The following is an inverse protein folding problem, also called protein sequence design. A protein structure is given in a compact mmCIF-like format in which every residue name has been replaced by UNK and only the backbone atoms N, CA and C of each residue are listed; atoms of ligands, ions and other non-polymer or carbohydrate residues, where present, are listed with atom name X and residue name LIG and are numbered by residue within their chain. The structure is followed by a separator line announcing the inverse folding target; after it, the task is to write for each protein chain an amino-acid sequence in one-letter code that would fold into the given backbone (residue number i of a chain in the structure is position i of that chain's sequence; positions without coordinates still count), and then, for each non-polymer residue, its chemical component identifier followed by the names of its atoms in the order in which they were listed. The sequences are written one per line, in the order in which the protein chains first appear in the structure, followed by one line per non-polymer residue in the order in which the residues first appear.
data_IF_412797273366
#
_entry.id   IF_412797273366
#
_cell.length_a   1.000
_cell.length_b   1.000
_cell.length_c   1.000
_cell.angle_alpha   90.00
_cell.angle_beta   90.00
_cell.angle_gamma   90.00
#
_symmetry.space_group_name_H-M   'P 1'
#
loop_
_entity.id
_entity.type
_entity.pdbx_description
1 polymer ?
#
# COMPACT_ATOMS: atom_id res chain seq x y z
N UNK A 1 60.08 38.76 4.35
CA UNK A 1 59.62 37.79 4.84
C UNK A 1 58.05 38.49 5.16
N UNK A 2 57.37 38.13 4.13
CA UNK A 2 55.89 38.74 4.22
C UNK A 2 54.87 38.09 5.18
N UNK A 3 53.85 38.79 5.25
CA UNK A 3 52.82 38.32 5.55
C UNK A 3 51.64 39.63 5.37
N UNK A 4 50.94 39.27 4.39
CA UNK A 4 49.90 39.72 3.81
C UNK A 4 48.56 39.12 4.41
N UNK A 5 47.29 39.81 5.44
CA UNK A 5 46.32 39.73 5.85
C UNK A 5 45.16 39.36 5.14
N UNK A 6 44.37 37.61 4.58
CA UNK A 6 43.56 38.28 3.49
C UNK A 6 42.17 37.88 4.28
N UNK A 7 41.61 38.89 4.40
CA UNK A 7 40.48 38.79 4.92
C UNK A 7 39.05 38.15 3.79
N UNK A 8 38.79 37.00 4.61
CA UNK A 8 37.58 35.98 3.52
C UNK A 8 36.64 36.81 3.97
N UNK A 9 35.72 37.05 3.38
CA UNK A 9 34.08 37.77 3.15
C UNK A 9 33.18 36.46 2.95
N UNK A 10 33.07 35.48 4.15
CA UNK A 10 31.71 34.34 3.40
C UNK A 10 30.22 35.18 3.50
N UNK A 11 29.91 35.25 2.01
CA UNK A 11 28.46 35.16 1.77
C UNK A 11 27.57 33.99 1.48
N UNK A 12 27.03 33.83 2.88
CA UNK A 12 25.87 32.97 3.23
C UNK A 12 24.51 32.71 2.36
N UNK A 13 24.87 31.77 1.53
CA UNK A 13 23.60 31.35 0.23
C UNK A 13 22.31 31.21 1.83
N UNK A 14 21.29 31.94 1.79
CA UNK A 14 20.62 31.01 2.76
C UNK A 14 19.29 30.74 1.47
N UNK A 15 19.39 28.82 1.81
CA UNK A 15 18.50 27.94 1.19
C UNK A 15 17.21 28.48 1.56
N UNK A 16 16.28 28.97 0.52
CA UNK A 16 15.09 29.52 0.21
C UNK A 16 14.52 28.06 0.76
N UNK A 17 13.87 27.41 1.73
CA UNK A 17 12.91 26.45 1.51
C UNK A 17 11.49 26.65 0.71
N UNK A 18 11.04 26.63 -0.76
CA UNK A 18 9.81 26.50 -0.68
C UNK A 18 8.88 25.85 0.02
N UNK A 19 7.77 26.84 -0.34
CA UNK A 19 6.37 25.95 0.67
C UNK A 19 6.29 24.66 0.46
N UNK A 20 6.25 23.54 1.53
CA UNK A 20 5.68 22.57 0.67
C UNK A 20 3.58 22.84 0.67
N UNK A 21 3.59 22.72 -0.82
CA UNK A 21 1.95 22.78 -0.83
C UNK A 21 1.75 21.55 -0.23
N UNK A 22 0.46 21.49 0.37
CA UNK A 22 -0.05 20.61 1.58
C UNK A 22 -0.75 20.10 0.41
N UNK A 23 -0.98 18.89 0.57
CA UNK A 23 -1.69 18.03 -0.13
C UNK A 23 -3.53 18.64 -0.07
N UNK A 24 -4.09 18.79 -0.22
CA UNK A 24 -5.71 18.89 -0.58
C UNK A 24 -6.28 17.77 0.05
N UNK A 25 -7.74 17.81 0.81
CA UNK A 25 -8.34 16.23 1.11
C UNK A 25 -9.59 16.74 -0.57
N UNK A 26 -9.30 15.30 -0.62
CA UNK A 26 -10.09 14.51 -2.16
C UNK A 26 -11.36 14.07 -2.00
N UNK A 27 -12.10 14.00 -2.64
CA UNK A 27 -13.99 14.49 -2.47
C UNK A 27 -13.57 12.68 -2.28
N UNK A 28 -15.33 12.23 -1.68
CA UNK A 28 -15.46 10.85 -1.38
C UNK A 28 -15.37 10.35 -3.03
N UNK A 29 -15.96 10.56 -3.89
CA UNK A 29 -15.88 10.37 -5.78
C UNK A 29 -14.73 9.81 -6.19
N UNK A 30 -13.54 9.84 -5.57
CA UNK A 30 -12.10 9.70 -5.95
C UNK A 30 -12.19 8.44 -6.28
N UNK A 31 -12.58 7.30 -4.93
CA UNK A 31 -12.07 6.06 -5.26
C UNK A 31 -13.02 5.31 -6.52
N UNK A 32 -13.76 6.25 -7.28
CA UNK A 32 -13.89 5.18 -8.50
C UNK A 32 -13.12 5.54 -9.52
N UNK A 33 -11.45 6.05 -9.53
CA UNK A 33 -10.98 6.20 -10.50
C UNK A 33 -9.74 6.07 -9.97
N UNK A 34 -9.24 6.24 -8.61
CA UNK A 34 -8.35 6.12 -8.04
C UNK A 34 -7.72 4.12 -7.87
N UNK A 35 -8.82 3.79 -7.81
CA UNK A 35 -8.42 2.38 -8.71
C UNK A 35 -8.38 1.85 -10.12
N UNK A 36 -7.22 1.35 -10.42
CA UNK A 36 -6.68 1.42 -11.78
C UNK A 36 -7.91 0.04 -12.46
N UNK A 37 -8.60 0.57 -13.68
CA UNK A 37 -8.85 -0.80 -14.06
C UNK A 37 -7.97 -1.82 -14.77
N UNK A 38 -8.71 -3.43 -15.10
CA UNK A 38 -7.19 -4.26 -14.95
C UNK A 38 -6.28 -3.84 -16.19
N UNK A 39 -6.78 -3.62 -17.26
CA UNK A 39 -5.61 -3.08 -18.24
C UNK A 39 -5.09 -2.56 -17.93
N UNK A 40 -5.14 -1.07 -17.33
CA UNK A 40 -3.59 -0.49 -17.06
C UNK A 40 -3.02 -1.25 -16.00
N UNK A 41 -3.47 -2.23 -14.80
CA UNK A 41 -2.60 -2.93 -14.01
C UNK A 41 -1.71 -4.14 -14.68
N UNK A 42 -2.49 -4.57 -15.88
CA UNK A 42 -1.90 -5.40 -16.69
C UNK A 42 -0.46 -4.91 -17.40
N UNK A 43 -0.56 -4.02 -17.79
CA UNK A 43 0.65 -3.22 -18.22
C UNK A 43 1.38 -2.80 -17.02
N UNK A 44 1.80 -2.77 -15.78
CA UNK A 44 2.11 -2.41 -14.70
C UNK A 44 3.19 -4.00 -14.07
N UNK A 45 1.84 -4.74 -14.68
CA UNK A 45 2.62 -6.06 -13.88
C UNK A 45 3.20 -6.79 -15.00
N UNK A 46 2.76 -6.34 -16.39
CA UNK A 46 3.47 -7.09 -17.67
C UNK A 46 3.07 -8.31 -17.70
N UNK A 47 1.68 -8.70 -17.76
CA UNK A 47 0.73 -9.76 -17.76
C UNK A 47 -0.59 -9.55 -18.17
N UNK A 48 -1.38 -10.82 -18.54
CA UNK A 48 -2.48 -10.84 -18.92
C UNK A 48 -3.44 -11.01 -17.60
N UNK A 49 -3.92 -9.89 -17.74
CA UNK A 49 -4.97 -9.55 -16.61
C UNK A 49 -6.86 -10.01 -17.03
N UNK A 50 -7.09 -11.02 -17.05
CA UNK A 50 -8.05 -12.13 -17.89
C UNK A 50 -9.52 -11.21 -16.91
N UNK A 51 -8.83 -11.48 -15.72
CA UNK A 51 -10.55 -11.48 -14.57
C UNK A 51 -10.15 -10.15 -13.43
N UNK A 52 -11.08 -9.62 -13.05
CA UNK A 52 -11.10 -8.57 -11.96
C UNK A 52 -12.68 -8.84 -11.42
N UNK A 53 -12.41 -8.39 -9.83
CA UNK A 53 -13.36 -8.17 -8.57
C UNK A 53 -13.04 -6.95 -8.07
N UNK A 54 -14.11 -6.21 -8.50
CA UNK A 54 -14.37 -4.98 -7.36
C UNK A 54 -15.36 -5.11 -6.37
N UNK A 55 -15.04 -4.40 -5.59
CA UNK A 55 -15.86 -4.24 -4.14
C UNK A 55 -15.33 -2.98 -3.64
N UNK A 56 -17.06 -2.35 -3.31
CA UNK A 56 -17.47 -1.30 -2.59
C UNK A 56 -17.54 -1.18 -1.23
N UNK A 57 -16.66 -2.35 -0.69
CA UNK A 57 -16.66 -2.54 0.65
C UNK A 57 -15.51 -3.30 1.19
N UNK A 58 -15.24 -2.83 2.39
CA UNK A 58 -13.89 -3.57 2.59
C UNK A 58 -14.54 -4.92 3.15
N UNK A 59 -13.44 -5.90 2.67
CA UNK A 59 -13.66 -7.43 3.38
C UNK A 59 -13.08 -8.09 3.25
N UNK A 60 -12.68 -9.37 4.43
CA UNK A 60 -11.87 -10.72 4.63
C UNK A 60 -12.28 -11.67 4.34
N UNK A 61 -11.71 -12.24 3.48
CA UNK A 61 -12.40 -14.05 3.75
C UNK A 61 -11.14 -15.05 3.61
N UNK A 62 -10.26 -14.52 4.78
CA UNK A 62 -9.30 -15.73 5.47
C UNK A 62 -9.27 -15.02 6.96
N UNK A 63 -8.52 -16.21 7.55
CA UNK A 63 -7.83 -15.62 8.75
C UNK A 63 -6.44 -16.67 9.12
N UNK A 64 -5.74 -16.06 10.03
CA UNK A 64 -4.19 -16.30 10.11
C UNK A 64 -3.72 -16.56 11.73
N UNK A 65 -3.00 -17.66 11.66
CA UNK A 65 -2.79 -18.49 13.12
C UNK A 65 -2.37 -17.00 13.64
N UNK A 66 -1.58 -16.53 13.08
CA UNK A 66 -0.79 -15.29 13.95
C UNK A 66 -1.50 -13.68 14.05
N UNK A 67 -2.00 -13.36 15.02
CA UNK A 67 -3.24 -12.62 14.63
C UNK A 67 -2.56 -11.47 14.48
N UNK A 68 -0.99 -10.94 14.99
CA UNK A 68 -0.61 -10.15 14.91
C UNK A 68 0.00 -9.91 13.67
N UNK A 69 0.07 -10.37 12.63
CA UNK A 69 0.16 -10.69 11.15
C UNK A 69 -1.29 -10.61 9.88
N UNK A 70 -2.48 -9.95 10.78
CA UNK A 70 -3.49 -10.61 10.12
C UNK A 70 -3.61 -9.27 9.17
N UNK A 71 -3.31 -8.07 9.66
CA UNK A 71 -3.27 -6.67 8.42
C UNK A 71 -2.01 -6.44 7.59
N UNK A 72 -0.87 -7.76 7.59
CA UNK A 72 -0.05 -7.70 6.61
C UNK A 72 -0.26 -8.89 5.50
N UNK A 73 -1.06 -9.55 6.03
CA UNK A 73 -2.07 -10.92 5.15
C UNK A 73 -2.09 -10.58 4.08
N UNK A 74 -3.53 -9.64 3.82
CA UNK A 74 -3.63 -8.70 2.58
C UNK A 74 -3.73 -7.40 2.76
N UNK A 75 -4.24 -6.84 1.89
CA UNK A 75 -4.57 -4.95 2.14
C UNK A 75 -6.33 -4.73 1.93
N UNK A 76 -6.99 -3.83 2.18
CA UNK A 76 -8.57 -3.24 1.79
C UNK A 76 -9.13 -4.10 3.26
N UNK A 77 -8.64 -4.42 3.95
CA UNK A 77 -9.31 -5.44 5.37
C UNK A 77 -10.23 -4.25 6.10
N UNK A 78 -11.45 -4.74 6.34
CA UNK A 78 -11.98 -4.62 7.69
C UNK A 78 -11.47 -3.58 8.59
N UNK A 79 -10.46 -4.62 9.13
CA UNK A 79 -10.00 -4.00 10.33
C UNK A 79 -9.23 -2.76 10.04
N UNK A 80 -8.87 -2.28 9.09
CA UNK A 80 -7.78 -0.94 8.89
C UNK A 80 -9.19 0.09 8.25
N UNK A 81 -10.34 -0.52 7.59
CA UNK A 81 -11.23 0.79 6.97
C UNK A 81 -12.22 0.75 7.18
N UNK A 82 -12.94 0.14 7.68
CA UNK A 82 -13.97 -0.07 8.69
C UNK A 82 -14.49 0.82 10.22
N UNK A 83 -13.61 1.95 9.47
CA UNK A 83 -13.98 3.38 10.63
C UNK A 83 -15.38 4.16 10.39
N UNK A 84 -16.34 4.63 11.39
CA UNK A 84 -17.47 5.54 11.33
C UNK A 84 -17.00 6.45 10.26
N UNK A 85 -15.94 7.65 10.34
CA UNK A 85 -15.71 8.78 9.53
C UNK A 85 -15.04 8.07 8.06
N UNK A 86 -15.49 6.85 7.63
CA UNK A 86 -15.58 6.58 6.26
C UNK A 86 -15.98 7.06 5.31
N UNK A 87 -15.76 7.98 4.36
CA UNK A 87 -16.75 8.51 3.56
C UNK A 87 -17.09 7.79 1.96
N UNK A 88 -15.87 7.09 1.83
CA UNK A 88 -16.32 6.22 0.30
C UNK A 88 -14.93 4.88 0.30
N UNK A 89 -15.04 3.84 -0.64
CA UNK A 89 -14.09 3.08 -0.33
C UNK A 89 -14.17 2.08 -1.47
N UNK A 90 -13.00 1.76 -2.54
CA UNK A 90 -13.33 0.83 -3.33
C UNK A 90 -11.69 0.09 -3.48
N UNK A 91 -12.19 -1.01 -3.65
CA UNK A 91 -11.32 -1.69 -4.06
C UNK A 91 -10.96 -2.70 -5.54
N UNK A 92 -10.31 -3.59 -6.00
CA UNK A 92 -9.86 -4.44 -6.66
C UNK A 92 -9.28 -5.54 -6.53
N UNK A 93 -9.54 -7.18 -6.93
CA UNK A 93 -8.98 -8.17 -7.35
C UNK A 93 -8.65 -7.79 -8.74
N UNK A 94 -7.07 -8.11 -9.45
CA UNK A 94 -7.27 -8.42 -10.42
C UNK A 94 -5.98 -9.28 -10.70
N UNK A 95 -6.57 -10.23 -11.20
CA UNK A 95 -5.64 -11.89 -12.28
C UNK A 95 -5.68 -12.19 -13.30
N UNK A 96 -5.01 -13.32 -13.73
CA UNK A 96 -4.93 -13.91 -14.88
C UNK A 96 -6.34 -14.38 -15.93
N UNK A 97 -6.84 -15.20 -14.36
CA UNK A 97 -8.32 -15.53 -14.68
C UNK A 97 -8.38 -16.24 -12.87
N UNK A 98 -10.07 -16.15 -12.87
CA UNK A 98 -10.63 -16.34 -11.57
C UNK A 98 -9.60 -17.41 -10.75
N UNK A 99 -9.04 -18.60 -11.47
CA UNK A 99 -8.42 -19.48 -10.35
C UNK A 99 -6.84 -19.22 -10.57
N UNK A 100 -6.51 -18.61 -10.84
CA UNK A 100 -5.20 -18.57 -11.21
C UNK A 100 -4.49 -16.99 -10.65
N UNK A 101 -3.83 -17.45 -9.95
CA UNK A 101 -3.15 -16.16 -8.96
C UNK A 101 -1.08 -15.99 -9.04
N UNK A 102 -1.44 -17.00 -10.13
CA UNK A 102 0.05 -16.40 -10.97
C UNK A 102 0.68 -14.82 -10.76
N UNK A 103 -0.31 -14.41 -11.38
CA UNK A 103 -0.25 -13.09 -11.48
C UNK A 103 -1.70 -12.52 -10.80
N UNK A 104 -1.44 -11.62 -9.29
CA UNK A 104 -2.16 -11.30 -8.63
C UNK A 104 -2.20 -9.85 -7.95
N UNK A 105 -3.03 -8.85 -7.91
CA UNK A 105 -2.74 -7.77 -8.33
C UNK A 105 -4.06 -6.98 -7.38
N UNK A 106 -3.85 -6.45 -5.85
CA UNK A 106 -5.09 -5.76 -5.06
C UNK A 106 -4.87 -4.41 -5.01
N UNK A 107 -5.96 -3.79 -5.17
CA UNK A 107 -5.48 -2.54 -4.77
C UNK A 107 -6.76 -1.63 -3.77
N UNK A 108 -6.42 -0.39 -3.49
CA UNK A 108 -7.65 -0.64 -2.13
C UNK A 108 -7.61 0.61 -1.95
N UNK A 109 -8.91 1.63 -2.15
CA UNK A 109 -8.62 3.04 -1.23
C UNK A 109 -9.91 3.83 -0.50
N UNK A 110 -9.66 3.74 0.29
CA UNK A 110 -11.10 4.93 1.76
C UNK A 110 -10.66 6.01 1.58
N UNK A 111 -10.96 6.82 1.59
CA UNK A 111 -11.50 8.26 1.52
C UNK A 111 -12.55 8.75 2.87
N UNK A 112 -11.80 9.27 3.42
CA UNK A 112 -12.35 9.65 5.21
C UNK A 112 -12.99 11.20 5.04
N UNK A 113 -13.37 11.03 6.08
CA UNK A 113 -14.64 12.65 6.19
C UNK A 113 -13.05 13.97 6.67
N UNK A 114 -11.78 13.57 7.46
CA UNK A 114 -10.85 14.34 7.86
C UNK A 114 -9.58 13.12 7.71
N UNK A 115 -8.11 14.20 7.64
CA UNK A 115 -7.04 13.89 7.50
C UNK A 115 -6.85 13.14 8.80
N UNK A 116 -7.38 13.13 10.61
CA UNK A 116 -7.13 12.61 11.54
C UNK A 116 -7.73 10.98 11.40
N UNK A 117 -8.91 10.69 10.79
CA UNK A 117 -9.76 9.86 10.39
C UNK A 117 -8.74 8.92 9.50
N UNK A 118 -8.10 9.06 8.11
CA UNK A 118 -7.05 8.73 7.23
C UNK A 118 -5.99 8.20 8.26
N UNK A 119 -5.43 8.85 9.41
CA UNK A 119 -4.27 8.77 10.00
C UNK A 119 -4.52 7.51 11.06
N UNK A 120 -5.83 7.63 11.40
CA UNK A 120 -6.61 6.14 12.31
C UNK A 120 -6.44 5.12 11.50
N UNK A 121 -6.66 5.13 10.46
CA UNK A 121 -6.34 4.07 9.89
C UNK A 121 -5.50 3.80 9.27
N UNK A 122 -4.16 4.52 9.07
CA UNK A 122 -2.92 4.35 8.73
C UNK A 122 -2.46 3.69 10.07
N UNK A 123 -2.48 4.11 10.96
CA UNK A 123 -2.00 3.40 12.53
C UNK A 123 -2.91 1.95 12.63
N UNK A 124 -3.70 1.52 12.53
CA UNK A 124 -4.15 0.34 12.43
C UNK A 124 -3.98 -0.59 11.58
N UNK A 125 -3.14 -0.16 10.25
CA UNK A 125 -2.08 -1.06 9.42
C UNK A 125 -1.07 -1.42 9.76
N UNK A 126 -0.51 -0.05 11.02
CA UNK A 126 0.85 0.13 10.94
C UNK A 126 1.29 -0.84 12.66
N UNK A 127 0.71 -0.37 13.48
CA UNK A 127 0.60 -0.26 14.80
C UNK A 127 0.58 -1.63 15.15
N UNK A 128 -0.74 -2.54 14.47
CA UNK A 128 -1.25 -3.69 15.09
C UNK A 128 -0.14 -5.04 14.36
N UNK A 129 0.56 -4.54 13.65
CA UNK A 129 1.29 -5.52 12.65
C UNK A 129 2.84 -5.43 13.04
N UNK A 130 2.84 -4.70 14.16
CA UNK A 130 4.18 -4.31 15.53
C UNK A 130 5.00 -5.70 15.72
N UNK A 131 6.16 -6.32 15.17
CA UNK A 131 6.71 -7.65 15.30
C UNK A 131 5.73 -8.55 14.36
N UNK A 132 5.20 -8.50 13.51
CA UNK A 132 4.83 -9.34 12.29
C UNK A 132 6.28 -9.52 11.84
N UNK A 133 7.45 -8.74 11.43
CA UNK A 133 8.50 -9.11 10.43
C UNK A 133 9.22 -9.93 11.05
N UNK A 134 9.51 -10.83 10.41
CA UNK A 134 10.57 -12.39 10.85
C UNK A 134 9.27 -13.66 10.65
N UNK A 135 7.93 -12.99 10.90
CA UNK A 135 7.09 -14.18 11.36
C UNK A 135 7.08 -14.75 10.50
N UNK A 136 7.17 -16.06 10.52
CA UNK A 136 6.11 -17.60 9.80
C UNK A 136 4.45 -18.03 10.04
N UNK A 137 3.04 -18.10 9.54
CA UNK A 137 2.46 -18.17 10.04
C UNK A 137 1.50 -18.73 8.50
N UNK A 138 0.42 -19.79 9.21
CA UNK A 138 -0.39 -19.76 7.89
C UNK A 138 -1.61 -19.17 7.87
N UNK A 139 -2.10 -18.87 7.09
CA UNK A 139 -3.20 -18.59 6.33
C UNK A 139 -4.49 -19.16 5.92
N UNK A 140 -5.60 -19.23 6.36
CA UNK A 140 -6.37 -20.31 6.00
C UNK A 140 -7.45 -19.29 4.88
N UNK A 141 -7.65 -19.32 3.71
CA UNK A 141 -8.68 -19.23 2.88
C UNK A 141 -10.11 -19.87 3.11
N UNK A 142 -10.92 -19.61 2.47
CA UNK A 142 -12.49 -19.61 2.92
C UNK A 142 -12.51 -20.53 1.71
N UNK A 143 -11.67 -20.87 0.69
CA UNK A 143 -12.12 -21.98 -0.03
C UNK A 143 -11.74 -23.27 0.75
N UNK A 144 -10.96 -23.48 1.77
CA UNK A 144 -10.31 -24.44 2.62
C UNK A 144 -8.83 -24.49 2.41
N UNK A 145 -8.23 -23.76 1.50
CA UNK A 145 -6.91 -23.89 1.15
C UNK A 145 -6.02 -23.41 2.27
N UNK A 146 -4.88 -23.76 2.63
CA UNK A 146 -4.15 -22.86 3.53
C UNK A 146 -2.87 -22.94 2.93
N UNK A 147 -2.31 -21.52 3.25
CA UNK A 147 -0.65 -21.43 2.70
C UNK A 147 -0.10 -20.81 4.38
N UNK A 148 1.09 -21.28 4.04
CA UNK A 148 2.28 -21.03 4.82
C UNK A 148 2.98 -19.45 4.44
N UNK A 149 3.02 -18.32 4.80
CA UNK A 149 3.78 -17.35 4.73
C UNK A 149 4.67 -16.48 5.59
N UNK A 150 6.03 -16.20 5.19
CA UNK A 150 6.86 -15.55 5.83
C UNK A 150 6.48 -14.11 5.73
N UNK A 151 6.71 -13.35 6.64
CA UNK A 151 6.71 -11.71 6.80
C UNK A 151 7.99 -11.02 6.32
N UNK A 152 8.19 -10.00 6.12
CA UNK A 152 9.25 -9.30 6.06
C UNK A 152 8.92 -7.95 5.82
N UNK A 153 9.24 -7.11 6.49
CA UNK A 153 9.02 -5.58 6.56
C UNK A 153 9.90 -4.37 7.84
N UNK A 154 9.93 -3.12 7.61
CA UNK A 154 10.43 -2.06 8.27
C UNK A 154 9.53 -1.58 8.95
N UNK A 155 10.19 -0.98 9.69
CA UNK A 155 9.46 0.63 10.55
C UNK A 155 8.72 1.21 9.68
N UNK A 156 7.20 1.50 9.64
CA UNK A 156 6.54 2.49 8.93
C UNK A 156 7.19 4.60 8.77
N UNK A 157 7.21 5.16 7.49
CA UNK A 157 7.47 5.72 7.80
C UNK A 157 6.22 6.62 7.88
N UNK A 158 6.04 7.90 8.27
CA UNK A 158 5.06 9.06 8.46
C UNK A 158 4.09 8.77 7.22
N UNK A 159 4.16 8.52 6.55
CA UNK A 159 2.63 8.59 5.47
C UNK A 159 3.01 7.31 4.79
N UNK A 160 4.18 6.60 4.56
CA UNK A 160 4.38 5.26 3.99
C UNK A 160 4.67 4.70 4.71
N UNK A 161 4.11 2.71 4.44
CA UNK A 161 4.71 1.67 4.87
C UNK A 161 4.62 0.47 3.92
N UNK A 162 5.41 0.07 3.65
CA UNK A 162 5.76 -1.35 2.59
C UNK A 162 6.46 -2.86 3.61
N UNK A 163 5.89 -3.96 3.35
CA UNK A 163 6.10 -5.05 3.52
C UNK A 163 5.90 -5.69 2.47
N UNK A 164 6.81 -7.47 2.61
CA UNK A 164 6.64 -8.44 1.53
C UNK A 164 6.37 -9.36 2.42
N UNK A 165 4.93 -10.56 1.92
CA UNK A 165 5.40 -12.09 2.14
C UNK A 165 5.36 -12.59 0.95
N UNK A 166 6.57 -13.64 1.54
CA UNK A 166 6.62 -15.05 0.84
C UNK A 166 6.06 -16.31 1.66
N UNK A 167 5.34 -17.06 -0.18
CA UNK A 167 5.06 -18.29 0.22
C UNK A 167 5.93 -19.40 0.57
N UNK A 168 5.69 -20.04 1.52
CA UNK A 168 7.26 -21.17 2.50
C UNK A 168 6.73 -22.26 0.68
N UNK A 169 8.14 -22.57 0.31
CA UNK A 169 8.66 -23.88 -0.75
C UNK A 169 7.92 -23.63 -1.70
N UNK A 170 8.01 -21.81 -2.15
CA UNK A 170 7.69 -21.06 -3.92
C UNK A 170 8.58 -19.61 -4.08
N UNK A 171 8.26 -19.45 -4.71
CA UNK A 171 8.90 -18.35 -5.39
C UNK A 171 7.99 -17.32 -5.75
N UNK A 172 6.85 -17.20 -5.08
CA UNK A 172 5.55 -16.39 -5.00
C UNK A 172 5.78 -15.58 -3.89
N UNK A 173 5.78 -14.36 -4.45
CA UNK A 173 6.06 -13.54 -2.88
C UNK A 173 4.81 -12.11 -3.43
N UNK A 174 3.92 -11.31 -2.25
CA UNK A 174 3.64 -10.65 -2.33
C UNK A 174 4.69 -9.19 -1.67
N UNK A 175 4.46 -8.09 -2.69
CA UNK A 175 4.95 -6.85 -2.30
C UNK A 175 3.79 -5.75 -1.89
N UNK A 176 3.27 -5.06 -0.69
CA UNK A 176 2.29 -4.14 -0.59
C UNK A 176 2.99 -2.68 -0.39
N UNK A 177 2.06 -2.26 -0.73
CA UNK A 177 2.65 -0.37 0.01
C UNK A 177 0.95 -0.03 0.86
N UNK A 178 1.26 0.70 1.64
CA UNK A 178 0.15 1.73 2.09
C UNK A 178 0.51 3.20 2.07
N UNK A 179 0.05 4.03 1.76
CA UNK A 179 0.38 5.40 1.31
C UNK A 179 -0.98 6.27 2.07
N UNK A 180 -0.68 7.03 2.92
CA UNK A 180 -1.16 8.26 3.86
C UNK A 180 -1.31 9.59 2.54
N UNK A 181 -2.45 10.23 2.14
CA UNK A 181 -2.61 10.85 1.38
C UNK A 181 -3.25 12.18 1.87
N UNK A 182 -3.65 13.50 2.70
CA UNK A 182 -4.44 14.00 3.49
C UNK A 182 -5.47 12.97 3.62
N UNK A 183 -6.94 12.80 3.45
CA UNK A 183 -7.89 12.12 4.26
C UNK A 183 -7.85 11.03 3.54
N UNK A 184 -7.30 10.20 2.46
CA UNK A 184 -7.11 9.02 1.95
C UNK A 184 -5.91 7.98 2.27
N UNK A 185 -6.29 6.89 2.47
CA UNK A 185 -5.59 5.36 2.67
C UNK A 185 -5.49 4.69 0.95
N UNK A 186 -4.26 4.60 0.71
CA UNK A 186 -4.38 3.75 -0.44
C UNK A 186 -3.79 2.55 -0.28
N UNK A 187 -3.99 1.25 -0.42
CA UNK A 187 -3.02 0.51 -0.30
C UNK A 187 -2.99 -0.45 -1.81
N UNK A 188 -1.90 -0.77 -2.20
CA UNK A 188 -1.50 -1.75 -3.25
C UNK A 188 -0.59 -2.82 -2.98
N UNK A 189 -1.00 -4.01 -3.37
CA UNK A 189 -0.29 -5.62 -3.76
C UNK A 189 -0.28 -5.88 -4.49
N UNK A 190 1.15 -6.44 -5.09
CA UNK A 190 0.81 -6.86 -6.14
C UNK A 190 1.98 -8.76 -5.69
N UNK A 191 1.62 -9.50 -6.24
CA UNK A 191 1.89 -11.07 -6.31
C UNK A 191 2.40 -11.54 -7.42
N UNK A 192 3.19 -11.99 -7.37
CA UNK A 192 4.51 -12.92 -8.41
C UNK A 192 4.98 -13.70 -8.44
N UNK A 193 5.69 -14.42 -8.85
CA UNK A 193 7.14 -15.56 -9.13
C UNK A 193 7.88 -13.92 -8.70
N UNK A 194 9.09 -14.16 -7.62
CA UNK A 194 10.29 -13.06 -7.94
C UNK A 194 10.15 -12.10 -7.46
N UNK A 195 10.41 -10.90 -8.01
CA UNK A 195 10.74 -9.27 -7.41
C UNK A 195 9.72 -8.66 -7.67
N UNK A 196 8.66 -8.53 -7.34
CA UNK A 196 7.52 -7.47 -8.03
C UNK A 196 7.87 -5.85 -6.86
N UNK A 197 8.70 -5.96 -6.34
CA UNK A 197 8.30 -4.36 -5.75
C UNK A 197 8.65 -3.41 -7.02
N UNK A 198 8.99 -2.88 -8.14
CA UNK A 198 8.96 -1.98 -9.13
C UNK A 198 7.77 -2.01 -9.69
N UNK A 199 6.96 -2.92 -9.65
CA UNK A 199 5.23 -3.22 -10.38
C UNK A 199 4.59 -2.38 -9.00
N UNK A 200 4.22 -2.76 -8.02
CA UNK A 200 3.97 -2.40 -6.37
C UNK A 200 4.42 -0.62 -6.27
N UNK A 201 5.30 -0.32 -6.60
CA UNK A 201 5.86 1.14 -6.79
C UNK A 201 4.87 2.10 -7.71
N UNK A 202 4.97 1.33 -8.91
CA UNK A 202 4.10 2.00 -10.13
C UNK A 202 2.93 2.11 -9.65
N UNK A 203 2.12 1.23 -9.20
CA UNK A 203 0.73 0.80 -8.82
C UNK A 203 0.28 1.88 -7.93
N UNK A 204 0.91 2.00 -7.06
CA UNK A 204 0.67 3.27 -5.94
C UNK A 204 1.16 4.26 -6.08
N UNK A 205 1.91 4.65 -7.06
CA UNK A 205 2.45 5.69 -7.11
C UNK A 205 1.19 5.92 -8.36
N UNK A 206 0.90 5.18 -9.27
CA UNK A 206 -0.21 5.47 -10.49
C UNK A 206 -1.66 5.86 -9.59
N UNK A 207 -2.50 5.12 -8.84
CA UNK A 207 -2.84 5.25 -7.70
C UNK A 207 -3.13 6.74 -7.14
N UNK A 208 -2.09 7.13 -6.53
CA UNK A 208 -1.44 8.11 -5.89
C UNK A 208 -1.69 9.57 -7.09
N UNK A 209 -1.10 9.20 -8.05
CA UNK A 209 -1.35 10.31 -9.30
C UNK A 209 -3.01 10.33 -9.56
N UNK A 210 -3.50 9.80 -9.16
CA UNK A 210 -5.18 9.45 -9.94
C UNK A 210 -6.16 10.42 -8.80
N UNK A 211 -5.20 10.54 -7.83
CA UNK A 211 -6.25 11.35 -6.65
C UNK A 211 -5.38 12.76 -6.62
N UNK A 212 -4.42 13.43 -7.40
CA UNK A 212 -3.89 14.49 -7.59
C UNK A 212 -2.82 14.53 -6.51
N UNK A 213 -2.19 13.94 -5.96
CA UNK A 213 -2.08 14.19 -4.61
C UNK A 213 -0.06 13.68 -5.01
#
# INVERSE_FOLDING_TARGET
MRAAAALVVATGLGLVAAPAVAARPSDPGVVSYAVLPKGSVGNVVGAPMGWEGVSGTPFQSFWVDDPACNNWADIGLPEVYNDPDLASYNSAVTQTSATDQTHFVKQAVGVFATEAAAERAFHRATDRTAGCSGRTTAMHLDNGATQVWVFEGGPAAAADAGWTKQEADTDRRCFNQTRLRANVLLQAKVCQSGNAGPAVNVLAGAMQNSLGQ
#
